data_IF_793056580915
#
_entry.id   IF_793056580915
#
_cell.length_a   1.000
_cell.length_b   1.000
_cell.length_c   1.000
_cell.angle_alpha   90.00
_cell.angle_beta   90.00
_cell.angle_gamma   90.00
#
_symmetry.space_group_name_H-M   'P 1'
#
loop_
_entity.id
_entity.type
_entity.pdbx_description
1 polymer ?
#
# COMPACT_ATOMS: atom_id res chain seq x y z
N UNK A 1 5.41 -10.69 2.71
CA UNK A 1 4.32 -9.51 2.03
C UNK A 1 5.07 -8.62 2.09
N UNK A 2 5.28 -7.78 0.98
CA UNK A 2 6.06 -6.52 0.85
C UNK A 2 4.96 -5.45 0.82
N UNK A 3 5.00 -4.15 1.40
CA UNK A 3 4.14 -3.10 0.93
C UNK A 3 5.09 -2.12 0.66
N UNK A 4 5.58 -1.22 -0.60
CA UNK A 4 6.14 0.21 -0.21
C UNK A 4 6.23 0.79 -1.60
N UNK A 5 6.70 1.75 -1.07
CA UNK A 5 6.88 3.07 -2.58
C UNK A 5 7.67 3.21 -3.33
N UNK A 6 7.51 3.67 -4.41
CA UNK A 6 8.65 3.52 -5.17
C UNK A 6 9.14 5.25 -5.92
N UNK A 7 10.17 5.49 -6.29
CA UNK A 7 10.80 6.49 -6.43
C UNK A 7 11.24 6.48 -8.10
N UNK A 8 11.20 7.10 -9.47
CA UNK A 8 11.74 6.91 -9.99
C UNK A 8 13.14 8.49 -10.63
N UNK A 9 12.50 9.49 -9.41
CA UNK A 9 13.77 10.45 -9.99
C UNK A 9 14.62 10.52 -8.46
N UNK A 10 13.94 9.46 -7.44
CA UNK A 10 14.48 9.53 -5.78
C UNK A 10 14.42 10.50 -5.34
N UNK A 11 12.85 11.08 -5.41
CA UNK A 11 12.64 12.55 -4.92
C UNK A 11 11.12 12.48 -4.43
N UNK A 12 10.42 11.83 -5.44
CA UNK A 12 9.37 11.86 -5.73
C UNK A 12 8.58 10.40 -5.13
N UNK A 13 7.51 10.10 -4.56
CA UNK A 13 6.92 9.02 -4.62
C UNK A 13 6.27 8.97 -6.15
N UNK A 14 6.26 7.74 -6.35
CA UNK A 14 6.10 8.13 -8.01
C UNK A 14 4.47 6.65 -8.46
N UNK A 15 4.90 5.38 -7.15
CA UNK A 15 4.55 4.40 -7.57
C UNK A 15 4.11 3.63 -5.53
N UNK A 16 3.20 2.88 -6.20
CA UNK A 16 2.89 1.63 -4.82
C UNK A 16 3.00 0.80 -5.33
N UNK A 17 3.87 -0.57 -4.74
CA UNK A 17 4.19 -1.69 -4.91
C UNK A 17 3.73 -2.70 -4.27
N UNK A 18 2.65 -3.59 -4.63
CA UNK A 18 3.28 -4.76 -3.49
C UNK A 18 3.29 -5.98 -4.22
N UNK A 19 3.81 -7.02 -3.17
CA UNK A 19 4.34 -7.95 -3.58
C UNK A 19 4.17 -9.42 -2.48
N UNK A 20 3.70 -10.76 -2.76
CA UNK A 20 3.60 -11.58 -2.20
C UNK A 20 3.98 -13.16 -2.93
N UNK A 21 4.43 -14.10 -2.03
CA UNK A 21 4.76 -15.14 -2.97
C UNK A 21 3.20 -16.21 -3.36
N UNK A 22 2.39 -15.74 -2.54
CA UNK A 22 0.49 -16.24 -2.87
C UNK A 22 0.32 -15.37 -3.63
N UNK A 23 -0.26 -14.35 -3.47
CA UNK A 23 -0.97 -13.25 -4.80
C UNK A 23 -0.56 -13.03 -5.63
N UNK A 24 1.13 -12.96 -6.07
CA UNK A 24 1.97 -12.38 -7.03
C UNK A 24 2.27 -10.99 -6.28
N UNK A 25 2.76 -10.13 -7.70
CA UNK A 25 3.52 -8.82 -7.21
C UNK A 25 2.73 -7.99 -8.45
N UNK A 26 1.86 -6.99 -7.76
CA UNK A 26 1.65 -5.53 -8.56
C UNK A 26 2.08 -4.54 -8.24
N UNK A 27 2.50 -3.63 -9.22
CA UNK A 27 3.31 -2.24 -9.45
C UNK A 27 2.23 -1.20 -9.31
N UNK A 28 1.42 -0.06 -9.11
CA UNK A 28 1.24 0.79 -10.22
C UNK A 28 1.46 2.30 -9.85
N UNK A 29 1.44 3.36 -10.97
CA UNK A 29 1.46 4.65 -11.19
C UNK A 29 0.41 5.24 -10.22
N UNK A 30 0.73 6.26 -9.33
CA UNK A 30 -0.18 7.22 -8.63
C UNK A 30 -0.43 8.09 -9.78
N UNK A 31 -1.41 8.90 -9.36
CA UNK A 31 -2.56 9.24 -10.06
C UNK A 31 -1.62 10.94 -10.32
N UNK A 32 -0.86 11.28 -9.58
CA UNK A 32 0.08 12.45 -8.90
C UNK A 32 1.12 12.23 -7.87
N UNK A 33 2.54 12.42 -8.46
CA UNK A 33 3.88 12.06 -7.61
C UNK A 33 3.26 12.77 -6.14
N UNK A 34 3.93 12.10 -5.09
CA UNK A 34 3.63 12.65 -4.00
C UNK A 34 4.93 13.86 -4.05
N UNK A 35 4.52 15.07 -3.42
CA UNK A 35 5.58 16.05 -3.36
C UNK A 35 6.28 15.95 -1.59
N UNK A 36 7.60 15.97 -1.71
CA UNK A 36 8.75 15.85 -0.47
C UNK A 36 7.47 16.72 0.33
N UNK A 37 7.90 15.61 1.92
CA UNK A 37 7.58 16.66 2.85
C UNK A 37 6.15 16.78 2.72
N UNK A 38 4.94 16.16 2.87
CA UNK A 38 3.79 16.14 2.55
C UNK A 38 3.48 14.57 3.19
N UNK A 39 1.92 14.75 3.75
CA UNK A 39 1.45 13.41 4.55
C UNK A 39 0.63 12.83 3.54
N UNK A 40 0.84 11.44 2.98
CA UNK A 40 0.16 11.07 2.36
C UNK A 40 -0.66 9.58 3.47
N UNK A 41 -2.08 9.45 2.67
CA UNK A 41 -2.25 8.20 3.20
C UNK A 41 -2.24 7.24 2.45
N UNK A 42 -1.59 5.71 2.26
CA UNK A 42 -1.38 4.69 1.50
C UNK A 42 -2.13 3.87 2.05
N UNK A 43 -3.02 2.79 1.24
CA UNK A 43 -3.46 1.47 1.39
C UNK A 43 -3.27 0.64 0.26
N UNK A 44 -3.31 -0.65 0.61
CA UNK A 44 -3.98 -2.02 -0.03
C UNK A 44 -4.96 -2.69 0.32
N UNK A 45 -5.54 -3.23 -0.16
CA UNK A 45 -6.61 -4.68 0.67
C UNK A 45 -6.08 -5.38 -1.00
N UNK A 46 -5.86 -6.92 0.05
CA UNK A 46 -6.20 -8.06 -1.08
C UNK A 46 -6.96 -9.16 -0.25
N UNK A 47 -8.18 -9.50 -0.98
CA UNK A 47 -9.12 -10.55 -0.50
C UNK A 47 -8.18 -11.99 -1.00
N UNK A 48 -9.24 -12.89 -0.20
CA UNK A 48 -9.04 -14.22 -0.62
C UNK A 48 -9.44 -14.79 -2.22
N UNK A 49 -10.21 -14.03 -3.14
CA UNK A 49 -9.78 -14.19 -4.62
C UNK A 49 -8.43 -13.66 -5.15
N UNK A 50 -7.89 -12.68 -4.54
CA UNK A 50 -6.79 -12.05 -5.04
C UNK A 50 -6.63 -10.98 -5.58
N UNK A 51 -8.29 -10.61 -4.97
CA UNK A 51 -8.50 -9.05 -5.68
C UNK A 51 -7.43 -8.10 -4.96
N UNK A 52 -6.32 -7.24 -5.82
CA UNK A 52 -5.54 -6.32 -5.35
C UNK A 52 -6.59 -4.65 -5.74
N UNK A 53 -6.91 -4.38 -4.36
CA UNK A 53 -7.03 -2.73 -4.42
C UNK A 53 -6.37 -1.33 -3.96
N UNK A 54 -5.84 -0.26 -4.53
CA UNK A 54 -4.82 0.17 -4.41
C UNK A 54 -5.66 1.47 -3.89
N UNK A 55 -5.18 2.30 -2.70
CA UNK A 55 -5.63 3.61 -2.37
C UNK A 55 -4.75 4.63 -2.40
N UNK A 56 -4.92 6.08 -2.25
CA UNK A 56 -4.16 6.98 -2.06
C UNK A 56 -5.08 8.27 -1.83
N UNK A 57 -4.97 8.80 -0.28
CA UNK A 57 -5.79 9.52 0.19
C UNK A 57 -7.32 9.58 0.85
N UNK A 58 -7.29 8.23 0.89
CA UNK A 58 -8.59 7.76 1.21
C UNK A 58 -9.74 7.34 -0.15
N UNK A 59 -8.96 7.28 -1.15
CA UNK A 59 -9.49 7.48 -2.52
C UNK A 59 -8.64 5.81 -3.37
N UNK A 60 -9.63 4.84 -3.82
CA UNK A 60 -8.95 3.78 -4.85
C UNK A 60 -8.65 4.61 -5.87
N UNK A 61 -7.60 3.79 -6.76
CA UNK A 61 -7.07 4.68 -7.97
C UNK A 61 -6.26 3.71 -8.96
N UNK A 62 -6.32 2.45 -8.58
CA UNK A 62 -5.95 1.25 -9.04
C UNK A 62 -6.30 -0.15 -8.81
N UNK A 63 -6.42 -0.93 -9.48
CA UNK A 63 -7.05 -2.68 -9.31
C UNK A 63 -6.25 -3.64 -9.65
N UNK A 64 -6.11 -4.72 -9.54
CA UNK A 64 -5.82 -6.25 -10.24
C UNK A 64 -6.10 -7.21 -9.92
N UNK A 65 -6.08 -8.14 -10.40
CA UNK A 65 -6.75 -9.55 -10.31
C UNK A 65 -5.18 -10.68 -10.46
N UNK A 66 -5.15 -10.59 -8.79
CA UNK A 66 -3.85 -11.27 -8.10
C UNK A 66 -4.09 -13.14 -8.50
N UNK A 67 -3.22 -13.83 -7.49
CA UNK A 67 -4.13 -15.19 -7.41
C UNK A 67 -5.03 -15.75 -6.41
N UNK A 68 -6.02 -16.45 -6.74
CA UNK A 68 -6.41 -16.44 -5.28
C UNK A 68 -5.53 -17.28 -4.11
N UNK A 69 -5.87 -17.22 -2.99
CA UNK A 69 -5.23 -17.89 -2.01
C UNK A 69 -5.46 -17.22 -0.44
N UNK A 70 -5.33 -18.55 0.57
CA UNK A 70 -4.94 -17.08 2.10
C UNK A 70 -3.80 -16.77 2.27
N UNK A 71 -3.61 -15.88 3.23
CA UNK A 71 -2.20 -14.93 4.10
C UNK A 71 -1.49 -16.17 4.48
N UNK A 72 -0.68 -16.53 3.88
CA UNK A 72 0.39 -17.49 4.76
C UNK A 72 1.45 -16.86 4.31
N UNK A 73 3.08 -17.29 5.74
CA UNK A 73 4.18 -16.95 5.26
C UNK A 73 4.74 -16.55 6.36
N UNK A 74 6.24 -17.00 6.37
CA UNK A 74 6.91 -16.60 8.16
C UNK A 74 7.74 -16.24 7.69
N UNK A 75 7.93 -14.82 6.56
CA UNK A 75 7.91 -13.53 6.59
C UNK A 75 8.41 -12.54 6.90
N UNK A 76 9.51 -11.78 7.97
CA UNK A 76 8.92 -10.48 9.26
C UNK A 76 7.98 -9.56 8.15
N UNK A 77 6.64 -8.99 8.06
CA UNK A 77 6.88 -7.15 7.98
C UNK A 77 7.70 -6.50 8.09
N UNK A 78 8.22 -5.67 7.08
CA UNK A 78 9.14 -4.23 7.88
C UNK A 78 8.74 -3.57 6.86
N UNK A 79 8.58 -2.26 7.86
CA UNK A 79 8.30 -1.02 8.13
C UNK A 79 9.24 0.15 7.32
N UNK A 80 9.09 0.57 6.50
CA UNK A 80 10.09 1.94 5.85
C UNK A 80 11.63 0.91 5.46
N UNK A 81 11.27 0.06 5.28
CA UNK A 81 12.55 -0.67 4.43
C UNK A 81 11.94 -2.30 3.76
N UNK A 82 12.39 -1.99 2.58
CA UNK A 82 12.47 -3.14 1.56
C UNK A 82 13.94 -3.39 1.14
N UNK A 83 14.39 -3.68 -0.08
CA UNK A 83 15.64 -3.03 -0.44
C UNK A 83 16.48 -1.76 -0.02
N UNK A 84 15.97 -1.10 -0.34
CA UNK A 84 16.40 -0.02 0.19
C UNK A 84 15.73 0.43 1.46
N UNK A 85 16.04 1.55 2.65
CA UNK A 85 15.09 2.27 3.25
C UNK A 85 14.54 3.66 3.14
N UNK A 86 13.42 3.56 3.69
CA UNK A 86 12.68 4.67 3.85
C UNK A 86 13.37 6.15 4.00
N UNK A 87 13.26 7.02 3.83
CA UNK A 87 13.76 8.46 4.09
C UNK A 87 12.56 9.38 4.67
N UNK A 88 11.79 9.34 5.22
CA UNK A 88 10.95 10.21 5.82
C UNK A 88 9.82 9.57 7.16
N UNK A 89 8.72 10.31 7.30
CA UNK A 89 7.98 10.03 8.59
C UNK A 89 6.85 8.69 8.03
N UNK A 90 6.71 8.56 9.22
CA UNK A 90 5.41 7.05 9.07
C UNK A 90 4.82 6.95 9.99
N UNK A 91 3.89 7.00 10.70
CA UNK A 91 2.86 6.97 11.50
C UNK A 91 1.37 6.29 11.49
N UNK A 92 0.81 5.67 12.08
CA UNK A 92 -0.33 5.28 12.45
C UNK A 92 -0.72 3.72 11.53
N UNK A 93 0.37 3.05 11.28
CA UNK A 93 0.66 1.54 10.75
C UNK A 93 -0.71 0.83 11.67
N UNK A 94 -1.45 0.29 10.21
CA UNK A 94 -2.29 -0.51 10.66
C UNK A 94 -1.98 -2.35 9.60
N UNK A 95 -2.60 -3.27 10.36
CA UNK A 95 -2.86 -4.41 9.26
C UNK A 95 -4.03 -5.28 9.97
N UNK A 96 -4.36 -5.92 8.44
CA UNK A 96 -6.02 -6.34 8.91
C UNK A 96 -5.65 -7.69 8.22
N UNK A 97 -6.00 -8.73 9.20
CA UNK A 97 -7.16 -9.96 8.51
C UNK A 97 -7.75 -10.57 7.65
N UNK A 98 -8.36 -9.36 7.31
CA UNK A 98 -9.14 -9.25 6.04
C UNK A 98 -9.26 -8.35 5.03
N UNK A 99 -9.68 -7.95 3.56
CA UNK A 99 -9.91 -6.68 3.10
C UNK A 99 -10.91 -5.45 3.72
N UNK A 100 -10.59 -4.49 3.78
CA UNK A 100 -11.21 -3.04 4.46
C UNK A 100 -11.89 -2.89 2.91
N UNK A 101 -13.37 -2.01 3.43
CA UNK A 101 -14.27 -1.64 2.19
C UNK A 101 -13.50 -0.24 2.07
N UNK A 102 -13.72 0.20 0.76
CA UNK A 102 -13.17 1.51 0.76
C UNK A 102 -13.59 2.64 1.51
N UNK A 103 -14.89 2.53 2.43
CA UNK A 103 -15.55 3.14 3.18
C UNK A 103 -14.78 3.19 4.49
N UNK A 104 -14.39 2.14 4.71
CA UNK A 104 -13.04 2.37 6.30
C UNK A 104 -11.96 2.85 5.68
N UNK A 105 -11.68 2.15 4.59
CA UNK A 105 -10.47 2.74 4.26
C UNK A 105 -10.85 4.42 4.19
N UNK A 106 -11.48 5.49 3.87
CA UNK A 106 -11.82 7.10 3.48
C UNK A 106 -11.94 7.42 4.92
N UNK A 107 -12.77 6.35 5.75
CA UNK A 107 -12.66 6.48 7.13
C UNK A 107 -11.31 6.62 8.03
N UNK A 108 -10.13 5.91 7.93
CA UNK A 108 -8.83 5.92 7.92
C UNK A 108 -8.27 7.27 7.73
N UNK A 109 -8.37 7.56 6.56
CA UNK A 109 -7.91 8.50 5.97
C UNK A 109 -8.27 9.65 6.51
N UNK A 110 -9.82 10.04 7.01
CA UNK A 110 -10.38 11.42 7.59
C UNK A 110 -9.63 11.39 8.93
N UNK A 111 -9.69 10.08 9.52
CA UNK A 111 -8.84 10.27 11.12
C UNK A 111 -7.72 10.67 11.45
N UNK A 112 -7.11 10.81 10.28
CA UNK A 112 -5.59 10.77 10.38
C UNK A 112 -5.12 12.93 10.05
N UNK A 113 -6.20 12.96 9.16
CA UNK A 113 -6.22 14.74 8.72
C UNK A 113 -6.20 15.98 10.09
N UNK A 114 -6.29 15.25 11.36
CA UNK A 114 -6.53 15.76 12.71
C UNK A 114 -5.93 16.84 12.80
#
# INVERSE_FOLDING_TARGET
YNFYTYSDDGIKVTQLHFSSAVFGATMFPLPAPYEPKTWHHVAITVDANGNHIYYSDGKKFAEAQGTPGEASGDYPVLIGKADNFWNGVIDEVRLYNRALSPDEINAHYKAALK
#
